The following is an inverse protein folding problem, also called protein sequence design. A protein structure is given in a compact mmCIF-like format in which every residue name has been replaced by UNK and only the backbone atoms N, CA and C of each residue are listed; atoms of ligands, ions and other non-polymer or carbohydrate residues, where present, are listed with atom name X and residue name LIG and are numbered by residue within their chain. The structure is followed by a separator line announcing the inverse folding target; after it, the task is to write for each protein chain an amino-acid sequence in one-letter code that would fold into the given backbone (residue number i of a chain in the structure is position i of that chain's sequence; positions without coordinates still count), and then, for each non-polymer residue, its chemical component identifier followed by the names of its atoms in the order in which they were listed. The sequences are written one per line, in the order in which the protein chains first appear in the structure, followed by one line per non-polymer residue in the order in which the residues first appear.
data_IF_046767929019
#
_entry.id   IF_046767929019
#
_cell.length_a   1.000
_cell.length_b   1.000
_cell.length_c   1.000
_cell.angle_alpha   90.00
_cell.angle_beta   90.00
_cell.angle_gamma   90.00
#
_symmetry.space_group_name_H-M   'P 1'
#
loop_
_entity.id
_entity.type
_entity.pdbx_description
1 polymer ?
#
# COMPACT_ATOMS: atom_id res chain seq x y z
N UNK A 1 20.22 20.60 2.54
CA UNK A 1 21.23 19.73 3.56
C UNK A 1 21.21 18.96 2.58
N UNK A 2 22.24 17.80 3.07
CA UNK A 2 22.43 16.83 2.78
C UNK A 2 21.85 15.24 3.41
N UNK A 3 21.04 14.85 2.86
CA UNK A 3 20.79 13.76 3.88
C UNK A 3 21.71 12.35 3.65
N UNK A 4 22.20 11.91 4.60
CA UNK A 4 23.36 10.37 4.03
C UNK A 4 22.46 9.01 4.95
N UNK A 5 22.31 8.47 4.26
CA UNK A 5 22.13 6.88 5.08
C UNK A 5 22.82 6.21 4.87
N UNK A 6 23.46 5.50 5.60
CA UNK A 6 23.93 4.55 6.06
C UNK A 6 23.37 3.34 6.66
N UNK A 7 23.67 2.36 5.73
CA UNK A 7 23.44 1.14 6.07
C UNK A 7 23.80 0.23 7.43
N UNK A 8 23.43 -1.00 8.29
CA UNK A 8 24.17 -1.34 8.82
C UNK A 8 25.35 -2.66 8.43
N UNK A 9 26.38 -2.56 9.08
CA UNK A 9 27.51 -3.31 8.63
C UNK A 9 27.89 -4.24 9.98
N UNK A 10 28.64 -5.27 9.28
CA UNK A 10 29.34 -6.17 9.86
C UNK A 10 30.29 -5.68 11.00
N UNK A 11 30.56 -6.08 11.98
CA UNK A 11 31.53 -6.18 12.78
C UNK A 11 32.42 -6.79 13.36
N UNK A 12 34.08 -7.23 13.67
CA UNK A 12 34.78 -7.48 13.93
C UNK A 12 34.22 -8.53 15.43
N UNK A 13 34.27 -9.43 15.48
CA UNK A 13 33.86 -10.36 16.85
C UNK A 13 33.07 -11.67 16.62
N UNK A 14 32.52 -12.66 17.47
CA UNK A 14 31.78 -13.58 17.62
C UNK A 14 30.46 -12.94 16.90
N UNK A 15 29.35 -13.97 16.56
CA UNK A 15 28.32 -14.02 16.21
C UNK A 15 27.30 -12.98 17.03
N UNK A 16 26.96 -12.15 16.41
CA UNK A 16 25.41 -11.67 17.25
C UNK A 16 24.08 -11.53 16.60
N UNK A 17 23.31 -12.25 17.38
CA UNK A 17 22.09 -11.95 16.93
C UNK A 17 21.16 -11.46 17.71
N UNK A 18 20.37 -10.50 16.87
CA UNK A 18 19.28 -9.66 17.09
C UNK A 18 17.75 -10.04 16.42
N UNK A 19 16.65 -9.73 18.08
CA UNK A 19 15.55 -10.48 17.24
C UNK A 19 14.44 -9.20 17.87
N UNK A 20 13.97 -8.44 17.22
CA UNK A 20 12.81 -7.19 17.15
C UNK A 20 12.07 -7.75 16.87
N UNK A 21 10.64 -7.36 17.83
CA UNK A 21 9.34 -7.78 17.80
C UNK A 21 8.74 -6.42 17.85
N UNK A 22 7.41 -6.00 17.73
CA UNK A 22 6.44 -4.93 17.77
C UNK A 22 5.13 -5.55 17.14
N UNK A 23 3.93 -5.20 17.97
CA UNK A 23 2.65 -5.29 17.38
C UNK A 23 2.14 -3.77 18.29
N UNK A 24 0.89 -3.59 17.13
CA UNK A 24 0.02 -2.48 17.66
C UNK A 24 -1.06 -1.85 17.09
N UNK A 25 -1.73 -1.24 16.87
CA UNK A 25 -3.56 -0.79 16.30
C UNK A 25 -2.65 0.85 14.99
N UNK A 26 -3.15 0.94 14.44
CA UNK A 26 -3.59 2.13 13.51
C UNK A 26 -4.81 2.49 13.72
N UNK A 27 -5.05 4.11 14.52
CA UNK A 27 -6.38 4.25 14.50
C UNK A 27 -6.47 5.73 13.45
N UNK A 28 -7.57 5.61 12.84
CA UNK A 28 -8.00 7.71 12.29
C UNK A 28 -7.57 8.32 13.03
N UNK A 29 -6.96 9.45 13.46
CA UNK A 29 -6.54 10.41 14.23
C UNK A 29 -7.86 11.70 14.17
N UNK A 30 -8.86 11.67 13.41
CA UNK A 30 -9.81 12.79 13.03
C UNK A 30 -10.55 11.65 11.90
N UNK A 31 -12.41 11.27 12.02
CA UNK A 31 -13.18 11.07 11.16
C UNK A 31 -14.02 12.70 10.92
N UNK A 32 -14.30 12.95 9.91
CA UNK A 32 -15.68 13.97 9.83
C UNK A 32 -16.80 13.96 11.05
N UNK A 33 -17.31 14.29 11.53
CA UNK A 33 -18.41 14.53 12.28
C UNK A 33 -19.63 14.54 11.04
N UNK A 34 -20.34 13.47 11.07
CA UNK A 34 -21.70 14.26 10.01
C UNK A 34 -22.91 14.28 10.86
N UNK A 35 -24.03 15.00 10.60
CA UNK A 35 -25.13 15.13 11.13
C UNK A 35 -25.87 13.34 10.98
N UNK A 36 -26.84 13.42 12.42
CA UNK A 36 -27.91 12.12 11.85
C UNK A 36 -28.92 11.95 11.39
N UNK A 37 -29.86 11.37 10.85
CA UNK A 37 -30.98 11.33 10.06
C UNK A 37 -31.70 12.16 10.69
N UNK A 38 -32.06 12.75 11.80
CA UNK A 38 -33.20 13.79 12.93
C UNK A 38 -32.79 15.02 12.20
N UNK A 39 -31.40 15.65 12.70
CA UNK A 39 -30.67 16.57 12.64
C UNK A 39 -30.78 17.08 11.33
N UNK A 40 -30.61 16.60 10.33
CA UNK A 40 -30.71 15.87 8.84
C UNK A 40 -32.22 16.78 8.32
N UNK A 41 -33.08 15.77 8.75
CA UNK A 41 -34.31 15.98 7.89
C UNK A 41 -34.90 17.56 8.79
N UNK A 42 -34.35 17.94 10.33
CA UNK A 42 -34.85 18.91 10.91
C UNK A 42 -34.18 20.09 10.01
N UNK A 43 -33.06 20.36 9.73
CA UNK A 43 -32.51 21.23 8.86
C UNK A 43 -33.15 21.45 7.75
N UNK A 44 -33.29 20.48 6.76
CA UNK A 44 -33.64 20.27 5.69
C UNK A 44 -35.20 21.13 5.45
N UNK A 45 -36.12 20.33 6.25
CA UNK A 45 -37.30 21.19 6.60
C UNK A 45 -37.24 22.71 7.41
N UNK A 46 -35.87 23.13 7.86
CA UNK A 46 -35.54 24.82 7.60
C UNK A 46 -35.87 25.50 6.24
N UNK A 47 -34.66 24.62 5.50
CA UNK A 47 -34.39 25.11 4.04
C UNK A 47 -35.76 25.05 3.33
N UNK A 48 -36.27 24.05 3.17
CA UNK A 48 -37.20 23.40 2.50
C UNK A 48 -38.43 22.77 3.38
N UNK A 49 -39.60 23.66 3.38
CA UNK A 49 -40.77 22.96 4.50
C UNK A 49 -41.75 22.22 4.17
N UNK A 50 -41.63 21.40 4.56
CA UNK A 50 -42.56 19.72 4.29
C UNK A 50 -41.89 18.59 3.64
N UNK A 51 -40.32 18.83 3.95
CA UNK A 51 -39.58 17.90 2.88
C UNK A 51 -39.50 16.69 3.77
N UNK A 52 -40.11 17.11 4.89
CA UNK A 52 -40.60 15.69 6.11
C UNK A 52 -41.33 16.13 7.00
N UNK A 53 -42.30 14.87 7.25
CA UNK A 53 -43.17 14.84 8.24
C UNK A 53 -43.14 15.19 9.29
N UNK A 54 -44.35 15.28 10.34
CA UNK A 54 -43.86 15.12 11.94
C UNK A 54 -43.40 13.98 12.28
N UNK A 55 -44.52 12.67 11.41
CA UNK A 55 -43.98 11.78 11.56
C UNK A 55 -42.81 10.79 11.38
N UNK A 56 -42.22 11.61 10.46
CA UNK A 56 -40.95 10.82 9.83
C UNK A 56 -39.68 11.65 10.96
N UNK A 57 -40.15 12.84 11.11
CA UNK A 57 -38.54 13.26 12.66
C UNK A 57 -38.67 13.01 13.55
N UNK A 58 -40.13 12.18 14.29
CA UNK A 58 -40.06 11.63 15.17
C UNK A 58 -39.84 10.17 15.02
N UNK A 59 -39.71 9.56 13.83
CA UNK A 59 -39.44 8.24 13.64
C UNK A 59 -37.81 8.28 13.46
N UNK A 60 -37.31 9.01 12.99
CA UNK A 60 -36.05 9.30 13.12
C UNK A 60 -35.05 9.54 13.97
N UNK A 61 -35.92 10.48 14.73
CA UNK A 61 -35.44 11.07 16.73
C UNK A 61 -35.55 9.32 17.42
N UNK A 62 -36.23 8.49 17.32
CA UNK A 62 -36.53 7.61 18.27
C UNK A 62 -36.30 6.38 17.50
N UNK A 63 -35.80 6.32 16.18
CA UNK A 63 -35.32 5.07 15.55
C UNK A 63 -36.50 4.35 15.23
N UNK A 64 -37.44 4.47 15.30
CA UNK A 64 -38.88 3.58 15.95
C UNK A 64 -38.73 2.04 14.75
N UNK A 65 -37.88 2.30 13.66
CA UNK A 65 -38.36 1.28 12.35
C UNK A 65 -36.65 1.64 11.31
N UNK A 66 -36.20 0.76 11.69
CA UNK A 66 -34.39 0.93 10.71
C UNK A 66 -35.25 0.75 8.97
N UNK A 67 -35.78 0.05 8.95
CA UNK A 67 -36.34 0.14 7.65
C UNK A 67 -37.25 1.30 7.30
N UNK A 68 -37.66 1.86 7.66
CA UNK A 68 -38.51 3.72 7.34
C UNK A 68 -37.72 4.52 7.54
N UNK A 69 -37.31 4.41 9.11
CA UNK A 69 -36.30 5.30 9.67
C UNK A 69 -34.46 5.14 9.86
N UNK A 70 -33.34 4.36 8.70
CA UNK A 70 -32.74 4.61 8.64
C UNK A 70 -31.75 5.93 9.48
N UNK A 71 -30.31 6.11 10.10
CA UNK A 71 -29.73 6.97 10.52
C UNK A 71 -28.07 6.00 10.31
N UNK A 72 -27.64 6.65 9.35
CA UNK A 72 -26.18 5.94 8.78
C UNK A 72 -25.25 6.88 8.85
N UNK A 73 -24.55 6.49 9.83
CA UNK A 73 -22.88 7.19 9.73
C UNK A 73 -22.06 6.52 8.81
N UNK A 74 -22.00 7.27 7.64
CA UNK A 74 -21.75 6.24 6.23
C UNK A 74 -19.54 6.69 6.52
N UNK A 75 -19.00 7.81 7.71
CA UNK A 75 -17.41 6.90 7.84
C UNK A 75 -17.89 5.58 8.93
N UNK A 76 -18.74 5.74 9.90
CA UNK A 76 -18.77 4.50 10.87
C UNK A 76 -18.81 3.32 9.97
N UNK A 77 -19.60 3.26 8.84
CA UNK A 77 -19.83 2.13 8.08
C UNK A 77 -18.83 1.46 7.15
N UNK A 78 -17.86 2.80 6.60
CA UNK A 78 -16.53 2.56 5.92
C UNK A 78 -15.36 1.84 6.57
N UNK A 79 -15.19 2.85 7.87
CA UNK A 79 -14.16 2.67 8.67
C UNK A 79 -14.54 2.05 9.93
N UNK A 80 -13.20 1.23 10.18
CA UNK A 80 -12.90 0.43 11.34
C UNK A 80 -12.44 1.56 12.58
N UNK A 81 -12.88 1.36 13.88
CA UNK A 81 -12.00 2.25 15.06
C UNK A 81 -10.82 1.79 14.81
N UNK A 82 -9.94 0.74 14.56
CA UNK A 82 -8.77 0.54 14.84
C UNK A 82 -8.88 -0.58 13.98
N UNK A 83 -7.19 -0.32 13.14
CA UNK A 83 -6.81 -1.95 12.64
C UNK A 83 -4.99 -2.31 13.04
N UNK A 84 -5.02 -3.57 13.55
CA UNK A 84 -3.93 -4.11 13.51
C UNK A 84 -2.54 -4.09 12.35
N UNK A 85 -1.64 -3.87 13.36
CA UNK A 85 -0.15 -3.51 12.51
C UNK A 85 1.13 -4.82 13.56
N UNK A 86 1.86 -5.21 12.75
CA UNK A 86 2.82 -5.77 13.61
C UNK A 86 4.17 -5.72 12.72
N UNK A 87 4.99 -6.01 13.00
CA UNK A 87 6.05 -5.96 12.55
C UNK A 87 7.43 -6.57 13.55
N UNK A 88 8.37 -7.59 12.80
CA UNK A 88 9.70 -8.52 13.47
C UNK A 88 10.50 -8.38 12.58
N UNK A 89 12.02 -8.42 13.17
CA UNK A 89 12.60 -8.28 12.18
C UNK A 89 14.11 -9.47 13.12
N UNK A 90 14.81 -10.53 12.07
CA UNK A 90 15.67 -11.20 13.03
C UNK A 90 17.27 -10.81 12.05
N UNK A 91 18.31 -10.50 12.77
CA UNK A 91 19.41 -10.07 12.27
C UNK A 91 20.73 -11.05 13.03
N UNK A 92 21.44 -10.93 12.06
CA UNK A 92 22.88 -11.53 12.76
C UNK A 92 23.97 -10.60 12.18
N UNK A 93 24.93 -10.17 12.82
CA UNK A 93 25.76 -9.96 12.43
C UNK A 93 27.36 -10.25 13.39
N UNK A 94 28.54 -10.34 12.23
CA UNK A 94 29.34 -10.66 12.74
C UNK A 94 30.92 -10.75 12.11
N UNK A 95 31.85 -10.87 12.37
CA UNK A 95 32.92 -11.00 11.06
C UNK A 95 34.58 -11.42 12.04
N UNK A 96 35.67 -11.50 11.11
CA UNK A 96 37.03 -11.32 11.40
C UNK A 96 37.70 -9.83 10.98
N UNK A 97 38.98 -9.92 11.26
CA UNK A 97 39.86 -8.80 10.46
C UNK A 97 39.50 -8.48 9.15
N UNK A 98 39.69 -9.91 8.06
CA UNK A 98 39.56 -9.66 6.82
C UNK A 98 37.58 -10.06 6.42
N UNK A 99 36.80 -10.38 6.71
CA UNK A 99 35.47 -10.52 6.47
C UNK A 99 34.44 -10.39 7.79
N UNK A 100 33.89 -9.23 7.11
CA UNK A 100 32.66 -8.78 8.52
C UNK A 100 31.04 -8.98 7.52
N UNK A 101 30.03 -9.31 8.43
CA UNK A 101 28.91 -9.67 7.76
C UNK A 101 27.83 -9.47 8.44
N UNK A 102 26.82 -9.33 7.66
CA UNK A 102 25.61 -8.31 7.98
C UNK A 102 24.41 -9.30 7.53
N UNK A 103 23.89 -10.02 8.32
CA UNK A 103 22.23 -10.15 7.40
C UNK A 103 21.22 -9.64 7.92
N UNK A 104 19.65 -9.84 7.62
CA UNK A 104 18.46 -9.46 7.84
C UNK A 104 17.27 -8.99 7.61
N UNK A 105 16.37 -10.28 8.41
CA UNK A 105 15.14 -10.47 7.52
C UNK A 105 14.47 -9.99 8.50
N UNK A 106 13.56 -9.32 7.64
CA UNK A 106 12.11 -8.21 8.12
C UNK A 106 11.03 -9.02 7.78
N UNK A 107 9.80 -8.91 8.62
CA UNK A 107 8.73 -9.00 8.03
C UNK A 107 7.84 -7.67 8.46
N UNK A 108 6.71 -7.16 7.87
CA UNK A 108 5.92 -6.20 8.73
C UNK A 108 4.73 -6.16 7.99
N UNK A 109 3.44 -6.06 8.54
CA UNK A 109 2.08 -6.11 7.76
C UNK A 109 1.36 -5.01 8.63
N UNK A 110 0.47 -4.58 8.05
CA UNK A 110 -0.84 -3.85 8.27
C UNK A 110 -2.19 -3.98 7.77
N UNK A 111 -3.18 -4.19 8.41
CA UNK A 111 -4.58 -4.19 7.86
C UNK A 111 -5.21 -2.75 7.85
N UNK A 112 -5.59 -2.28 6.51
CA UNK A 112 -6.42 -1.71 5.88
C UNK A 112 -7.32 -0.85 7.19
N UNK A 113 -7.67 0.22 7.26
CA UNK A 113 -9.01 0.38 7.72
C UNK A 113 -10.07 0.59 7.51
N UNK A 114 -10.60 0.09 6.23
CA UNK A 114 -11.94 0.19 5.71
C UNK A 114 -12.33 -1.42 6.47
N UNK A 115 -14.07 -1.20 6.64
CA UNK A 115 -14.75 -2.55 7.14
C UNK A 115 -15.16 -3.39 6.12
N UNK A 116 -15.24 -4.35 6.28
CA UNK A 116 -15.50 -5.50 5.47
C UNK A 116 -14.88 -5.99 4.39
N UNK A 117 -13.28 -5.26 4.11
CA UNK A 117 -12.56 -5.29 3.10
C UNK A 117 -11.05 -6.07 3.50
N UNK A 118 -10.90 -7.01 2.53
CA UNK A 118 -9.30 -7.23 2.58
C UNK A 118 -7.95 -6.39 2.27
N UNK A 119 -8.27 -4.91 2.41
CA UNK A 119 -7.71 -3.78 2.68
C UNK A 119 -6.44 -4.43 3.25
N UNK A 120 -5.15 -4.81 2.96
CA UNK A 120 -4.04 -5.24 3.64
C UNK A 120 -2.72 -4.84 3.02
N UNK A 121 -1.80 -4.76 3.78
CA UNK A 121 0.04 -4.18 3.02
C UNK A 121 0.37 -5.68 3.64
N UNK A 122 1.41 -6.27 3.64
CA UNK A 122 2.49 -7.20 4.18
C UNK A 122 3.46 -6.75 2.99
N UNK A 123 5.23 -7.02 4.06
CA UNK A 123 6.47 -6.33 3.48
C UNK A 123 7.18 -7.70 3.70
N UNK A 124 8.16 -8.24 3.45
CA UNK A 124 9.10 -8.99 3.65
C UNK A 124 10.29 -8.39 3.47
N UNK A 125 11.40 -8.29 3.50
CA UNK A 125 12.11 -7.93 3.30
C UNK A 125 14.15 -8.55 3.90
N UNK A 126 14.76 -8.79 2.82
CA UNK A 126 16.07 -9.93 3.27
C UNK A 126 17.29 -8.10 2.87
N UNK A 127 18.04 -7.80 4.12
CA UNK A 127 19.32 -7.38 3.57
C UNK A 127 20.67 -8.03 3.61
N UNK A 128 21.48 -7.97 3.57
CA UNK A 128 23.09 -8.57 3.86
C UNK A 128 24.11 -7.72 3.03
N UNK A 129 24.57 -7.54 3.47
CA UNK A 129 26.22 -6.66 4.08
C UNK A 129 27.05 -7.61 4.12
N UNK A 130 28.43 -7.62 2.80
CA UNK A 130 29.39 -8.77 3.22
C UNK A 130 30.42 -7.51 2.79
N UNK A 131 32.04 -7.17 3.79
CA UNK A 131 33.22 -6.57 3.67
C UNK A 131 34.12 -7.88 3.78
N UNK A 132 35.03 -7.58 2.84
CA UNK A 132 36.36 -8.61 2.07
C UNK A 132 37.08 -7.68 2.41
N UNK A 133 38.34 -7.68 3.15
CA UNK A 133 39.46 -7.72 3.15
C UNK A 133 40.42 -8.87 2.47
N UNK A 134 40.72 -8.36 0.96
CA UNK A 134 41.22 -9.81 0.43
C UNK A 134 42.72 -9.26 0.42
N UNK A 135 43.89 -8.12 1.07
CA UNK A 135 45.19 -7.72 1.50
C UNK A 135 44.72 -6.50 2.37
N UNK A 136 46.06 -5.97 2.30
CA UNK A 136 46.15 -4.75 2.87
C UNK A 136 45.57 -3.52 1.40
N UNK A 137 45.64 -3.87 0.94
CA UNK A 137 45.89 -2.89 -0.55
C UNK A 137 44.41 -3.11 -1.25
N UNK A 138 43.34 -4.13 -0.72
CA UNK A 138 42.24 -4.14 -1.31
C UNK A 138 41.41 -5.10 -0.48
N UNK A 139 39.93 -4.04 -0.60
CA UNK A 139 38.68 -4.50 -0.27
C UNK A 139 38.10 -4.45 -0.99
N UNK A 140 36.76 -5.10 -0.77
CA UNK A 140 35.71 -5.40 -1.04
C UNK A 140 34.29 -4.97 -0.06
N UNK A 141 33.19 -4.16 -0.71
CA UNK A 141 31.91 -4.09 0.20
C UNK A 141 30.61 -4.89 -0.69
N UNK A 142 30.31 -5.79 -0.77
CA UNK A 142 29.05 -6.26 -1.22
C UNK A 142 27.98 -5.82 -0.52
N UNK A 143 26.79 -5.02 -1.13
CA UNK A 143 25.52 -5.07 -0.79
C UNK A 143 24.00 -5.51 -1.27
N UNK A 144 23.26 -6.56 -0.84
CA UNK A 144 22.16 -6.83 -1.46
C UNK A 144 21.06 -6.94 -0.54
N UNK A 145 19.69 -5.83 -1.30
CA UNK A 145 18.57 -5.93 -0.22
C UNK A 145 17.56 -6.57 -1.33
N UNK A 146 16.53 -7.18 -1.16
CA UNK A 146 15.61 -7.78 -1.33
C UNK A 146 14.04 -7.46 -0.74
N UNK A 147 13.08 -6.71 -1.25
CA UNK A 147 12.09 -6.35 -0.85
C UNK A 147 11.07 -6.82 -1.52
N UNK A 148 9.73 -7.61 -1.22
CA UNK A 148 8.37 -7.82 -1.80
C UNK A 148 7.94 -7.31 -0.68
N UNK A 149 6.86 -6.90 -1.47
CA UNK A 149 5.58 -6.04 -1.07
C UNK A 149 4.17 -6.96 -1.73
N UNK A 150 3.01 -7.15 -0.74
CA UNK A 150 1.93 -7.51 -1.29
C UNK A 150 0.79 -6.64 -0.64
N UNK A 151 0.35 -5.67 -1.62
CA UNK A 151 -0.87 -4.54 -1.22
C UNK A 151 -2.10 -4.63 -1.57
N UNK A 152 -3.35 -5.05 -1.04
CA UNK A 152 -4.71 -5.21 -1.32
C UNK A 152 -5.46 -3.95 -0.89
N UNK A 153 -6.17 -3.30 -2.08
CA UNK A 153 -6.88 -2.43 -1.90
C UNK A 153 -8.52 -2.37 -2.76
N UNK A 154 -9.41 -1.84 -1.72
CA UNK A 154 -10.77 -1.99 -3.01
C UNK A 154 -11.05 -1.82 -4.19
N UNK A 155 -11.55 -1.95 -5.30
CA UNK A 155 -11.34 -1.59 -6.41
C UNK A 155 -12.12 -0.19 -6.87
N UNK A 156 -12.64 0.80 -5.71
CA UNK A 156 -12.43 1.66 -5.95
C UNK A 156 -11.85 2.63 -5.44
N UNK A 157 -11.42 4.01 -5.85
CA UNK A 157 -10.30 4.37 -5.11
C UNK A 157 -10.50 5.18 -3.86
N UNK A 158 -9.37 5.63 -3.17
CA UNK A 158 -10.00 6.16 -1.60
C UNK A 158 -11.12 7.44 -1.86
N UNK A 159 -10.20 8.50 -2.76
CA UNK A 159 -10.86 9.24 -2.83
C UNK A 159 -12.29 9.64 -3.26
N UNK A 160 -12.96 8.90 -4.06
CA UNK A 160 -14.19 7.97 -4.79
C UNK A 160 -15.00 7.64 -3.21
N UNK A 161 -14.57 6.83 -2.70
CA UNK A 161 -15.10 6.35 -1.33
C UNK A 161 -15.35 7.17 -0.38
N UNK A 162 -14.49 8.28 0.27
CA UNK A 162 -14.33 8.87 1.04
C UNK A 162 -15.12 10.73 0.40
N UNK A 163 -15.53 10.38 -0.62
CA UNK A 163 -15.89 11.74 -1.09
C UNK A 163 -17.61 11.23 -1.15
N UNK A 164 -17.73 10.08 -1.98
CA UNK A 164 -19.19 9.70 -1.63
C UNK A 164 -19.53 9.45 -0.50
N UNK A 165 -19.32 8.67 0.66
CA UNK A 165 -19.53 9.26 1.86
C UNK A 165 -19.67 10.08 2.74
N UNK A 166 -18.79 11.31 2.17
CA UNK A 166 -19.02 12.66 2.68
C UNK A 166 -20.54 13.22 2.12
N UNK A 167 -21.13 12.70 0.67
CA UNK A 167 -22.00 13.59 0.41
C UNK A 167 -23.52 12.59 0.45
N UNK A 168 -23.58 11.20 1.09
CA UNK A 168 -24.31 10.93 1.01
C UNK A 168 -24.74 10.82 2.55
N UNK A 169 -26.72 11.35 2.34
CA UNK A 169 -27.64 11.14 3.50
C UNK A 169 -27.82 10.68 4.60
N UNK A 170 -27.51 10.71 5.54
CA UNK A 170 -27.61 10.10 6.68
C UNK A 170 -29.05 9.49 6.83
N UNK A 171 -30.43 9.99 6.29
CA UNK A 171 -31.92 9.13 6.40
C UNK A 171 -31.50 7.93 4.90
N UNK A 172 -30.45 7.66 4.07
CA UNK A 172 -30.26 6.67 3.59
C UNK A 172 -29.03 5.29 4.33
N UNK A 173 -30.22 4.64 4.13
CA UNK A 173 -29.40 3.15 4.26
C UNK A 173 -28.23 2.55 3.13
N UNK A 174 -27.44 2.10 4.19
CA UNK A 174 -26.13 1.26 3.85
C UNK A 174 -26.24 0.26 3.38
N UNK A 175 -26.95 -0.80 4.80
CA UNK A 175 -27.24 -2.33 4.87
C UNK A 175 -28.54 -2.30 4.73
N UNK A 176 -29.16 -2.87 4.66
CA UNK A 176 -31.07 -3.39 5.23
C UNK A 176 -30.62 -4.21 6.25
N UNK A 177 -31.55 -4.32 7.42
CA UNK A 177 -31.90 -5.05 8.31
C UNK A 177 -31.43 -6.44 8.19
N UNK A 178 -31.87 -6.73 6.81
CA UNK A 178 -32.15 -8.19 6.38
C UNK A 178 -30.34 -8.44 5.79
N UNK A 179 -29.32 -7.87 5.84
CA UNK A 179 -28.07 -7.97 5.38
C UNK A 179 -27.79 -7.70 4.26
N UNK A 180 -28.78 -7.17 2.86
CA UNK A 180 -28.64 -6.87 1.95
C UNK A 180 -27.80 -5.73 1.55
N UNK A 181 -27.00 -4.95 0.36
CA UNK A 181 -26.80 -4.04 0.32
C UNK A 181 -27.71 -3.14 0.31
N UNK A 182 -27.69 -1.88 1.24
CA UNK A 182 -28.59 -0.52 0.84
C UNK A 182 -28.66 -0.06 -0.91
N UNK A 183 -29.76 1.01 -0.56
CA UNK A 183 -29.67 1.15 -2.02
C UNK A 183 -28.75 2.43 -3.04
N UNK A 184 -28.52 2.64 -4.22
CA UNK A 184 -27.83 3.61 -4.91
C UNK A 184 -27.83 5.02 -4.00
N UNK A 185 -27.40 5.89 -3.52
CA UNK A 185 -27.06 6.32 -2.28
C UNK A 185 -26.42 7.94 -3.00
N UNK A 186 -25.43 7.44 -4.10
CA UNK A 186 -24.32 8.88 -4.13
C UNK A 186 -24.36 8.48 -5.89
N UNK A 187 -25.07 8.71 -6.72
CA UNK A 187 -24.99 8.86 -8.17
C UNK A 187 -24.45 7.26 -8.85
N UNK A 188 -25.65 6.57 -8.13
CA UNK A 188 -25.65 5.30 -8.45
C UNK A 188 -24.57 4.38 -7.44
N UNK A 189 -23.78 4.82 -6.32
CA UNK A 189 -23.13 4.47 -5.62
C UNK A 189 -23.80 3.72 -4.07
N UNK A 190 -22.92 3.31 -3.56
CA UNK A 190 -22.75 3.18 -2.28
C UNK A 190 -21.86 2.47 -1.53
N UNK A 191 -21.43 3.90 -0.49
CA UNK A 191 -20.04 3.72 -0.37
C UNK A 191 -19.50 2.51 0.78
N UNK A 192 -20.26 2.25 1.80
CA UNK A 192 -20.49 0.85 2.61
C UNK A 192 -19.91 -0.07 1.79
N UNK A 193 -20.75 -0.47 0.39
CA UNK A 193 -20.81 -1.55 -0.35
C UNK A 193 -19.38 -1.16 -1.28
N UNK A 194 -19.42 -0.37 -2.15
CA UNK A 194 -18.21 -0.25 -2.98
C UNK A 194 -16.42 -0.08 -2.37
N UNK A 195 -16.67 0.24 -0.94
CA UNK A 195 -15.25 0.20 -0.37
C UNK A 195 -15.31 -1.67 0.04
N UNK A 196 -16.05 -2.71 -0.50
CA UNK A 196 -15.31 -3.93 0.00
C UNK A 196 -15.15 -4.79 -0.88
N UNK A 197 -14.99 -5.74 -1.07
CA UNK A 197 -14.41 -6.84 -1.88
C UNK A 197 -15.81 -7.31 -3.00
N UNK A 198 -16.58 -6.77 -2.41
CA UNK A 198 -18.22 -6.93 -3.29
C UNK A 198 -18.18 -6.18 -4.74
N UNK A 199 -17.50 -5.07 -4.74
CA UNK A 199 -16.94 -4.20 -5.68
C UNK A 199 -15.69 -4.97 -6.72
N UNK A 200 -14.93 -5.63 -5.56
CA UNK A 200 -13.85 -6.36 -6.91
C UNK A 200 -12.94 -5.69 -5.91
N UNK A 201 -11.25 -5.55 -6.45
CA UNK A 201 -10.01 -5.51 -5.66
C UNK A 201 -9.15 -4.76 -6.84
N UNK A 202 -8.16 -4.06 -5.84
CA UNK A 202 -7.01 -3.53 -6.47
C UNK A 202 -5.69 -4.54 -5.63
N UNK A 203 -4.96 -5.05 -6.63
CA UNK A 203 -3.87 -5.80 -6.00
C UNK A 203 -2.65 -5.81 -6.62
N UNK A 204 -1.12 -5.27 -6.04
CA UNK A 204 -0.12 -4.68 -6.30
C UNK A 204 0.54 -5.85 -5.50
N UNK A 205 1.86 -6.46 -6.16
CA UNK A 205 2.74 -7.04 -6.11
C UNK A 205 4.30 -6.33 -6.60
N UNK A 206 4.68 -6.09 -5.88
CA UNK A 206 6.00 -5.09 -5.83
C UNK A 206 7.36 -6.05 -5.33
N UNK A 207 8.36 -5.99 -6.28
CA UNK A 207 9.58 -6.70 -5.81
C UNK A 207 10.85 -6.43 -6.18
N UNK A 208 11.32 -5.97 -5.28
CA UNK A 208 12.69 -4.84 -5.66
C UNK A 208 14.07 -6.12 -5.17
N UNK A 209 14.87 -5.71 -6.18
CA UNK A 209 16.17 -6.62 -5.47
C UNK A 209 17.58 -4.99 -6.28
N UNK A 210 18.09 -4.83 -5.02
CA UNK A 210 19.45 -4.26 -4.44
C UNK A 210 20.41 -4.45 -4.42
N UNK A 211 21.22 -4.31 -5.87
CA UNK A 211 22.44 -4.75 -5.27
C UNK A 211 23.45 -3.69 -5.45
N UNK A 212 25.01 -3.49 -4.63
CA UNK A 212 25.82 -2.47 -4.78
C UNK A 212 26.97 -3.35 -4.42
N UNK A 213 28.04 -2.96 -5.40
CA UNK A 213 29.62 -3.57 -5.04
C UNK A 213 30.19 -2.37 -5.23
N UNK A 214 30.91 -2.25 -3.91
CA UNK A 214 32.22 -1.57 -4.06
C UNK A 214 33.78 -2.32 -3.96
N UNK A 215 34.20 -1.64 -4.37
CA UNK A 215 35.88 -2.20 -4.58
C UNK A 215 36.85 -0.61 -4.36
N UNK A 216 37.53 -0.81 -2.90
CA UNK A 216 38.20 -0.02 -2.80
C UNK A 216 40.36 -0.41 -3.32
N UNK A 217 41.41 0.26 -3.89
CA UNK A 217 42.10 -0.01 -4.40
C UNK A 217 43.56 0.79 -3.72
N UNK A 218 44.41 0.54 -2.70
CA UNK A 218 45.26 1.15 -2.89
C UNK A 218 46.30 0.89 -3.22
N UNK A 219 46.92 1.41 -4.14
CA UNK A 219 48.30 1.44 -5.26
C UNK A 219 49.52 1.47 -4.07
N UNK A 220 49.98 0.25 -4.07
CA UNK A 220 51.04 0.06 -3.55
C UNK A 220 52.55 1.20 -3.75
N UNK A 221 52.75 1.25 -4.69
CA UNK A 221 53.98 1.82 -5.32
C UNK A 221 53.25 3.64 -5.78
N UNK A 222 52.45 4.02 -5.29
CA UNK A 222 52.00 5.21 -5.46
C UNK A 222 51.43 5.81 -3.74
N UNK A 223 52.27 6.06 -3.02
CA UNK A 223 52.11 7.00 -1.23
C UNK A 223 50.58 7.58 -1.71
N UNK A 224 49.54 7.56 -0.91
CA UNK A 224 48.13 8.41 -0.84
C UNK A 224 47.42 8.42 -2.11
N UNK A 225 47.54 7.21 -3.26
CA UNK A 225 46.58 7.41 -4.35
C UNK A 225 45.97 5.74 -3.90
N UNK A 226 44.55 6.23 -4.09
CA UNK A 226 44.03 4.96 -4.23
C UNK A 226 42.13 5.42 -5.03
N UNK A 227 42.27 4.31 -5.43
CA UNK A 227 41.03 3.97 -6.58
C UNK A 227 40.08 3.28 -5.79
N UNK A 228 38.69 3.57 -6.63
CA UNK A 228 37.46 3.44 -5.95
C UNK A 228 36.41 3.41 -7.41
N UNK A 229 36.08 1.41 -7.27
CA UNK A 229 34.88 1.44 -8.16
C UNK A 229 33.56 1.16 -7.30
N UNK A 230 32.38 1.32 -7.27
CA UNK A 230 31.09 1.32 -7.43
C UNK A 230 30.20 1.04 -8.53
N UNK A 231 29.94 -0.45 -7.63
CA UNK A 231 28.43 -0.69 -9.23
C UNK A 231 26.98 -0.81 -8.30
N UNK A 232 25.92 -0.51 -9.17
CA UNK A 232 24.78 -0.68 -8.64
C UNK A 232 23.85 -1.33 -9.79
N UNK A 233 23.17 -2.48 -9.71
CA UNK A 233 22.26 -3.14 -10.22
C UNK A 233 20.69 -3.31 -9.72
N UNK A 234 19.84 -2.40 -9.93
CA UNK A 234 18.60 -2.82 -9.21
C UNK A 234 17.52 -2.83 -10.20
N UNK A 235 16.90 -3.44 -9.78
CA UNK A 235 15.49 -4.43 -10.14
C UNK A 235 14.24 -4.15 -9.74
N UNK A 236 12.94 -3.86 -10.30
CA UNK A 236 11.79 -3.27 -9.50
C UNK A 236 10.87 -4.21 -10.52
N UNK A 237 9.93 -5.54 -10.26
CA UNK A 237 8.76 -5.65 -10.69
C UNK A 237 7.48 -5.70 -9.87
N UNK A 238 6.58 -4.82 -10.80
CA UNK A 238 5.69 -4.68 -10.08
C UNK A 238 4.53 -5.35 -11.05
N UNK A 239 3.21 -6.11 -10.49
CA UNK A 239 2.65 -6.96 -10.82
C UNK A 239 0.90 -6.39 -10.04
N UNK A 240 0.47 -6.20 -11.14
CA UNK A 240 -1.02 -5.00 -10.72
C UNK A 240 -1.90 -6.13 -11.77
N UNK A 241 -3.34 -6.56 -9.99
CA UNK A 241 -4.54 -7.16 -11.01
C UNK A 241 -5.56 -6.58 -10.34
N UNK A 242 -6.27 -5.52 -11.25
CA UNK A 242 -7.48 -4.66 -10.80
C UNK A 242 -8.83 -5.49 -11.41
N UNK A 243 -9.56 -6.02 -10.24
CA UNK A 243 -10.77 -6.97 -10.90
C UNK A 243 -11.71 -5.79 -9.99
N UNK A 244 -12.49 -5.69 -11.17
CA UNK A 244 -14.03 -4.96 -11.07
C UNK A 244 -14.74 -5.71 -11.02
N UNK A 245 -16.27 -5.66 -10.35
CA UNK A 245 -16.98 -6.27 -10.27
C UNK A 245 -18.59 -5.32 -10.21
N UNK A 246 -19.46 -6.36 -11.01
CA UNK A 246 -21.01 -5.64 -11.06
C UNK A 246 -21.34 -5.64 -9.88
N UNK A 247 -22.23 -4.01 -9.27
CA UNK A 247 -22.31 -4.57 -7.49
C UNK A 247 -24.30 -4.59 -7.28
N UNK A 248 -24.64 -5.35 -6.83
CA UNK A 248 -25.89 -5.49 -6.74
C UNK A 248 -26.29 -4.46 -5.41
N UNK A 249 -27.43 -3.50 -5.77
CA UNK A 249 -27.87 -2.69 -4.90
C UNK A 249 -29.42 -2.74 -4.56
N UNK A 250 -30.45 -3.14 -3.69
CA UNK A 250 -31.48 -3.62 -3.69
C UNK A 250 -31.95 -2.05 -2.80
N UNK A 251 -33.49 -1.75 -3.59
CA UNK A 251 -34.11 -0.85 -2.81
C UNK A 251 -35.62 -1.82 -2.33
N UNK A 252 -36.19 -1.05 -1.45
CA UNK A 252 -36.82 -1.72 -0.61
C UNK A 252 -38.44 -1.66 -0.99
N UNK A 253 -39.87 -1.92 -1.37
CA UNK A 253 -40.92 -1.42 -1.86
C UNK A 253 -41.62 -0.27 -0.87
N UNK A 254 -41.13 -0.17 0.53
CA UNK A 254 -41.71 0.55 1.48
C UNK A 254 -42.89 0.25 2.33
N UNK A 255 -42.64 -1.57 2.19
CA UNK A 255 -43.98 -2.53 2.81
C UNK A 255 -43.66 -3.62 3.43
N UNK A 256 -43.13 -4.74 2.53
CA UNK A 256 -42.40 -5.35 3.02
C UNK A 256 -41.12 -5.88 3.82
N UNK A 257 -40.95 -5.70 5.01
CA UNK A 257 -40.12 -5.88 5.86
C UNK A 257 -39.33 -7.71 5.95
N UNK A 258 -37.82 -7.56 5.06
CA UNK A 258 -36.93 -8.74 4.65
C UNK A 258 -36.67 -8.70 3.44
N UNK A 259 -36.00 -9.03 2.89
CA UNK A 259 -35.39 -9.82 1.73
C UNK A 259 -36.79 -9.65 0.32
N UNK A 260 -37.48 -10.49 1.07
CA UNK A 260 -38.89 -10.60 -0.07
C UNK A 260 -39.77 -9.00 -0.62
N UNK A 261 -39.10 -7.65 0.46
CA UNK A 261 -39.68 -6.76 0.10
C UNK A 261 -38.29 -6.21 -0.22
N UNK A 262 -37.25 -6.57 -1.03
CA UNK A 262 -36.37 -5.95 -1.83
C UNK A 262 -36.28 -6.23 -3.21
N UNK A 263 -35.73 -5.33 -4.25
CA UNK A 263 -35.65 -5.38 -6.09
C UNK A 263 -34.14 -5.06 -5.78
N UNK A 264 -33.13 -5.88 -5.91
CA UNK A 264 -31.39 -6.42 -6.93
C UNK A 264 -31.92 -4.88 -8.03
N UNK A 265 -30.86 -4.13 -8.38
CA UNK A 265 -30.48 -3.23 -9.59
C UNK A 265 -28.93 -3.61 -9.56
N UNK A 266 -28.46 -4.00 -10.49
CA UNK A 266 -27.34 -3.77 -10.71
C UNK A 266 -26.49 -2.62 -11.01
N UNK A 267 -25.54 -2.16 -9.97
CA UNK A 267 -24.46 -0.95 -10.62
C UNK A 267 -23.65 -1.01 -10.85
N UNK A 268 -23.12 0.11 -11.44
CA UNK A 268 -21.34 0.40 -11.66
C UNK A 268 -21.05 -0.04 -13.15
N UNK A 269 -20.98 -1.44 -13.08
CA UNK A 269 -20.42 -1.80 -13.97
C UNK A 269 -22.11 -2.87 -14.92
N UNK A 270 -21.48 -3.27 -16.07
CA UNK A 270 -22.27 -4.24 -16.53
C UNK A 270 -21.98 -5.77 -16.14
N UNK A 271 -20.77 -6.14 -16.87
CA UNK A 271 -19.82 -7.16 -16.62
C UNK A 271 -18.31 -6.93 -15.78
N UNK A 272 -18.07 -7.68 -15.21
CA UNK A 272 -16.89 -7.92 -14.19
C UNK A 272 -15.91 -7.69 -15.46
N UNK A 273 -14.91 -6.92 -14.68
CA UNK A 273 -14.09 -6.37 -15.37
C UNK A 273 -12.35 -6.78 -15.20
N UNK A 274 -11.26 -7.17 -15.52
CA UNK A 274 -10.24 -7.54 -15.42
C UNK A 274 -9.08 -6.63 -15.74
N UNK A 275 -8.44 -5.96 -15.22
CA UNK A 275 -7.37 -5.50 -16.04
C UNK A 275 -5.80 -6.34 -15.20
N UNK A 276 -4.70 -6.51 -16.34
CA UNK A 276 -3.81 -7.30 -15.84
C UNK A 276 -2.34 -6.17 -16.24
N UNK A 277 -1.75 -5.91 -15.29
CA UNK A 277 -0.29 -4.85 -15.34
C UNK A 277 0.67 -5.52 -15.07
N UNK A 278 1.89 -5.46 -15.95
CA UNK A 278 2.73 -6.18 -15.59
C UNK A 278 3.88 -4.82 -16.05
N UNK A 279 5.10 -4.05 -14.95
CA UNK A 279 6.18 -3.11 -15.39
C UNK A 279 7.27 -3.84 -14.88
N UNK A 280 8.32 -3.63 -15.34
CA UNK A 280 9.50 -3.58 -14.88
C UNK A 280 10.54 -2.68 -14.93
N UNK A 281 11.21 -2.33 -14.20
CA UNK A 281 12.31 -1.44 -14.02
C UNK A 281 13.44 -1.50 -13.92
N UNK A 282 14.62 -1.60 -14.63
CA UNK A 282 15.83 -2.16 -14.07
C UNK A 282 16.59 -0.75 -14.60
N UNK A 283 17.41 -0.51 -13.58
CA UNK A 283 18.26 0.31 -13.21
C UNK A 283 20.10 -0.14 -13.00
N UNK A 284 21.07 0.40 -13.47
CA UNK A 284 22.49 0.24 -12.87
C UNK A 284 23.05 1.53 -12.88
N UNK A 285 24.59 1.53 -12.04
CA UNK A 285 24.86 2.57 -11.83
C UNK A 285 26.71 2.11 -12.09
N UNK A 286 27.88 2.75 -12.53
CA UNK A 286 29.25 2.89 -12.57
C UNK A 286 29.71 3.72 -11.79
N UNK A 287 30.44 4.21 -11.23
CA UNK A 287 31.52 5.24 -10.89
C UNK A 287 32.62 4.80 -10.39
N UNK A 288 33.31 5.18 -11.08
CA UNK A 288 34.87 5.41 -10.83
C UNK A 288 35.38 6.62 -10.55
N UNK A 289 36.43 6.27 -8.92
CA UNK A 289 37.24 7.86 -8.64
C UNK A 289 38.61 6.95 -7.92
N UNK A 290 39.54 8.11 -8.52
CA UNK A 290 40.77 8.26 -7.94
C UNK A 290 40.97 9.66 -7.10
N UNK A 291 41.76 8.99 -5.47
CA UNK A 291 41.67 9.85 -4.98
C UNK A 291 43.48 9.68 -4.66
N UNK A 292 43.40 11.10 -4.67
CA UNK A 292 45.18 11.25 -4.08
C UNK A 292 45.40 12.23 -3.26
N UNK A 293 45.46 11.80 -1.88
CA UNK A 293 45.68 12.41 -0.50
C UNK A 293 47.24 11.80 -0.17
N UNK A 294 48.06 13.03 0.31
CA UNK A 294 49.43 13.09 0.64
C UNK A 294 49.90 14.28 1.44
N UNK A 295 50.63 13.84 2.53
CA UNK A 295 51.07 15.20 3.33
C UNK A 295 52.34 15.43 2.93
N UNK A 296 53.27 16.42 2.92
CA UNK A 296 54.08 17.07 2.47
C UNK A 296 54.75 18.23 3.61
N UNK A 297 55.35 17.59 4.67
CA UNK A 297 55.78 18.46 5.39
C UNK A 297 54.65 18.98 6.33
N UNK A 298 53.92 20.06 6.01
CA UNK A 298 53.50 20.46 6.70
C UNK A 298 52.28 21.18 5.98
N UNK A 299 51.67 20.43 4.39
CA UNK A 299 51.16 20.27 3.47
C UNK A 299 50.41 19.38 3.22
N UNK A 300 48.92 19.53 3.39
CA UNK A 300 48.47 18.51 2.57
C UNK A 300 47.58 18.29 1.68
N UNK A 301 47.69 17.86 0.35
CA UNK A 301 47.60 18.05 -0.79
C UNK A 301 46.16 16.78 -1.12
N UNK A 302 45.06 17.15 -1.22
CA UNK A 302 43.89 16.16 -1.91
C UNK A 302 43.18 16.63 -2.93
N UNK A 303 42.85 15.79 -3.96
CA UNK A 303 42.86 15.60 -5.09
C UNK A 303 41.61 14.53 -5.35
N UNK A 304 40.40 14.30 -5.72
CA UNK A 304 39.69 13.78 -6.29
C UNK A 304 39.06 14.02 -7.51
N UNK A 305 39.05 13.09 -8.56
CA UNK A 305 38.55 12.81 -9.62
C UNK A 305 37.98 11.81 -9.97
N UNK A 306 36.34 11.87 -10.89
CA UNK A 306 35.57 10.97 -10.55
C UNK A 306 34.29 11.50 -11.88
N UNK A 307 34.10 9.96 -12.35
CA UNK A 307 33.47 9.47 -13.76
C UNK A 307 32.28 8.84 -12.71
N UNK A 308 31.28 9.28 -13.13
CA UNK A 308 29.66 8.03 -13.14
C UNK A 308 29.38 7.94 -14.47
N UNK A 309 28.47 6.85 -14.50
CA UNK A 309 27.55 6.58 -15.77
C UNK A 309 26.26 5.90 -15.05
N UNK A 310 25.15 6.02 -15.56
CA UNK A 310 24.08 5.58 -15.49
C UNK A 310 22.96 5.38 -16.41
N UNK A 311 22.17 4.45 -16.15
CA UNK A 311 20.97 3.60 -17.09
C UNK A 311 19.70 3.50 -16.27
N UNK A 312 18.94 3.85 -16.70
CA UNK A 312 17.17 3.52 -16.20
C UNK A 312 16.17 3.08 -17.07
N UNK A 313 15.98 1.43 -17.61
CA UNK A 313 15.23 1.31 -18.24
C UNK A 313 13.58 0.69 -17.60
N UNK A 314 12.49 1.17 -18.51
CA UNK A 314 11.22 0.84 -17.91
C UNK A 314 10.72 0.13 -18.92
N UNK A 315 9.81 -0.72 -19.02
CA UNK A 315 8.97 -1.03 -19.61
C UNK A 315 7.88 -1.83 -18.83
N UNK A 316 6.99 -1.87 -19.89
CA UNK A 316 5.14 -1.87 -19.25
C UNK A 316 4.56 -3.07 -20.28
N UNK A 317 3.58 -4.03 -19.76
CA UNK A 317 2.58 -4.58 -20.80
C UNK A 317 1.22 -4.70 -19.43
N UNK A 318 0.23 -4.16 -20.33
CA UNK A 318 -0.67 -4.20 -19.48
C UNK A 318 -2.09 -5.07 -20.66
N UNK A 319 -2.95 -5.48 -19.95
CA UNK A 319 -3.96 -6.44 -20.64
C UNK A 319 -5.44 -6.67 -20.04
N UNK A 320 -6.36 -6.17 -20.49
CA UNK A 320 -7.89 -5.77 -19.90
C UNK A 320 -8.93 -7.22 -20.93
N UNK A 321 -9.39 -7.55 -20.16
CA UNK A 321 -10.66 -8.31 -20.44
C UNK A 321 -12.14 -7.88 -19.73
N UNK A 322 -13.30 -8.15 -20.30
CA UNK A 322 -14.44 -8.19 -19.53
C UNK A 322 -15.21 -9.35 -20.25
N UNK A 323 -16.67 -9.08 -19.55
CA UNK A 323 -17.17 -10.44 -20.06
C UNK A 323 -17.49 -12.02 -19.32
N UNK A 324 -16.97 -11.96 -17.91
CA UNK A 324 -16.63 -12.84 -17.14
C UNK A 324 -18.22 -13.77 -17.07
N UNK A 325 -17.98 -15.47 -16.78
CA UNK A 325 -19.33 -15.61 -16.88
C UNK A 325 -19.12 -16.23 -15.44
N UNK A 326 -17.37 -15.89 -14.17
CA UNK A 326 -17.88 -16.39 -13.03
C UNK A 326 -16.40 -15.82 -13.10
N UNK A 327 -16.69 -14.69 -11.60
CA UNK A 327 -15.76 -13.88 -11.21
C UNK A 327 -14.90 -14.65 -10.02
N UNK A 328 -15.30 -15.64 -9.85
CA UNK A 328 -14.68 -16.56 -8.58
C UNK A 328 -12.88 -16.99 -9.07
N UNK A 329 -12.71 -17.09 -10.69
CA UNK A 329 -11.53 -17.35 -10.99
C UNK A 329 -10.96 -15.90 -12.02
N UNK A 330 -10.84 -14.55 -11.52
CA UNK A 330 -10.35 -13.63 -12.96
C UNK A 330 -9.21 -14.10 -13.51
N UNK A 331 -9.19 -14.83 -14.76
CA UNK A 331 -8.10 -14.91 -15.43
C UNK A 331 -8.34 -14.57 -16.54
N UNK A 332 -7.54 -13.86 -17.39
CA UNK A 332 -7.52 -13.17 -18.50
C UNK A 332 -8.34 -13.94 -19.49
N UNK A 333 -7.94 -15.29 -19.46
CA UNK A 333 -8.21 -16.58 -20.44
C UNK A 333 -9.48 -16.70 -20.60
N UNK A 334 -10.33 -16.22 -18.96
CA UNK A 334 -12.01 -16.59 -19.11
C UNK A 334 -12.39 -15.43 -19.28
N UNK A 335 -12.36 -14.51 -19.63
CA UNK A 335 -12.96 -13.14 -20.25
C UNK A 335 -13.31 -13.38 -21.63
N UNK A 336 -14.60 -12.88 -22.13
CA UNK A 336 -14.81 -12.03 -23.14
C UNK A 336 -14.21 -11.13 -23.95
N UNK A 337 -14.57 -10.65 -25.40
CA UNK A 337 -13.86 -9.87 -25.94
C UNK A 337 -14.68 -8.28 -25.50
#
# INVERSE_FOLDING_TARGET
GFILITTKRGKEGKPVVSFNASAGFSQPTRLPKMTNSYEYATMLNEVLPGSFSDEQLEGFRTHANPWKYPDTDWFDEIVKGASPLYRADIGVSGGTEKVKYYANFGANGEDGLYRNSANRYDQYSLRTNLDVKTSKYVDFQLGVTARLEDTKYPAKGAGDIFGAARRSRPDQVAWWPSGEPGPAVERGDNPAVTSTDLAGFDHYKNQYIQNNLSVNIKVPWIEGLTLRGNGSYDIHFQNRRLMKKPVYLYTWDGTTEGSEGLSASKQWLDTPQLERKHSEQIGWMLNGLIDYNRTFGQHTIGVTFGMEGQKKQYEETWAFRQGFISDSKPELSLGGE
#
